data_IF_669733667127
#
_entry.id   IF_669733667127
#
_cell.length_a   1.000
_cell.length_b   1.000
_cell.length_c   1.000
_cell.angle_alpha   90.00
_cell.angle_beta   90.00
_cell.angle_gamma   90.00
#
_symmetry.space_group_name_H-M   'P 1'
#
loop_
_entity.id
_entity.type
_entity.pdbx_description
1 polymer ?
#
# COMPACT_ATOMS: atom_id res chain seq x y z
N UNK A 1 -7.78 16.35 31.03
CA UNK A 1 -6.65 17.41 30.92
C UNK A 1 -6.23 17.86 31.82
N UNK A 2 -5.48 17.19 32.20
CA UNK A 2 -4.51 17.98 33.31
C UNK A 2 -3.44 18.36 32.52
N UNK A 3 -3.00 20.23 32.65
CA UNK A 3 -2.38 20.60 31.41
C UNK A 3 -0.77 20.70 31.87
N UNK A 4 -0.05 19.67 30.96
CA UNK A 4 1.33 19.13 31.34
C UNK A 4 1.97 20.32 30.36
N UNK A 5 3.33 20.62 31.14
CA UNK A 5 4.04 21.81 31.02
C UNK A 5 4.63 21.17 29.66
N UNK A 6 4.59 21.68 28.75
CA UNK A 6 5.78 21.67 27.58
C UNK A 6 7.13 22.59 27.87
N UNK A 7 8.14 21.59 27.83
CA UNK A 7 9.37 21.54 28.50
C UNK A 7 10.31 21.13 27.01
N UNK A 8 11.83 21.78 26.46
CA UNK A 8 12.38 20.91 25.80
C UNK A 8 13.23 20.16 26.52
N UNK A 9 13.60 19.18 25.58
CA UNK A 9 14.47 17.78 26.34
C UNK A 9 14.99 17.59 25.37
N UNK A 10 16.95 17.08 25.92
CA UNK A 10 17.77 16.37 24.80
C UNK A 10 16.94 14.72 24.69
N UNK A 11 17.09 14.23 23.59
CA UNK A 11 16.40 12.80 23.15
C UNK A 11 17.46 11.93 23.94
N UNK A 12 18.40 12.41 24.55
CA UNK A 12 18.95 11.39 25.52
C UNK A 12 18.44 11.39 26.92
N UNK A 13 17.68 12.27 27.25
CA UNK A 13 16.84 12.92 28.20
C UNK A 13 15.54 11.80 28.86
N UNK A 14 15.26 11.51 27.33
CA UNK A 14 13.98 11.41 27.36
C UNK A 14 13.63 10.01 28.07
N UNK A 15 12.46 9.65 28.71
CA UNK A 15 12.26 8.47 29.73
C UNK A 15 10.78 7.58 29.20
N UNK A 16 10.52 6.46 29.51
CA UNK A 16 9.33 5.26 29.18
C UNK A 16 7.95 6.46 30.16
N UNK A 17 7.05 7.01 29.23
CA UNK A 17 5.55 8.05 29.58
C UNK A 17 5.95 9.47 29.43
N UNK A 18 6.75 9.68 28.84
CA UNK A 18 7.35 10.94 28.52
C UNK A 18 6.31 11.25 27.23
N UNK A 19 5.27 12.25 26.51
CA UNK A 19 4.71 12.30 25.50
C UNK A 19 5.35 13.41 24.69
N UNK A 20 5.65 12.91 23.53
CA UNK A 20 6.10 14.30 22.40
C UNK A 20 4.80 15.04 22.32
N UNK A 21 5.23 16.51 21.76
CA UNK A 21 3.97 16.72 21.08
C UNK A 21 4.08 16.76 19.37
N UNK A 22 2.83 16.30 19.19
CA UNK A 22 2.31 15.98 17.86
C UNK A 22 3.10 16.92 16.69
N UNK A 23 4.20 16.74 15.97
CA UNK A 23 4.44 17.43 15.01
C UNK A 23 3.61 17.65 13.82
N UNK A 24 3.28 18.14 13.24
CA UNK A 24 2.77 18.62 11.37
C UNK A 24 3.52 18.30 10.42
N UNK A 25 3.62 17.25 9.57
CA UNK A 25 4.18 16.36 9.02
C UNK A 25 4.00 17.70 7.68
N UNK A 26 5.50 17.91 6.77
CA UNK A 26 5.40 18.62 5.27
C UNK A 26 4.67 17.90 4.50
N UNK A 27 4.22 19.19 3.64
CA UNK A 27 3.61 18.31 2.30
C UNK A 27 4.88 18.95 1.10
N UNK A 28 5.69 17.88 0.81
CA UNK A 28 6.36 18.16 0.02
C UNK A 28 6.31 17.98 -1.56
N UNK A 29 6.26 18.70 -2.45
CA UNK A 29 5.96 18.67 -3.57
C UNK A 29 7.06 18.61 -4.49
N UNK A 30 7.29 16.83 -5.32
CA UNK A 30 8.46 16.94 -6.06
C UNK A 30 8.56 16.76 -7.51
N UNK A 31 9.22 16.86 -8.49
CA UNK A 31 9.70 17.29 -9.33
C UNK A 31 9.53 16.26 -10.28
N UNK A 32 9.80 15.39 -10.17
CA UNK A 32 9.82 14.28 -10.92
C UNK A 32 8.62 13.52 -11.64
N UNK A 33 7.86 13.40 -12.62
CA UNK A 33 6.74 12.40 -12.76
C UNK A 33 6.84 10.84 -13.21
N UNK A 34 5.84 10.64 -12.43
CA UNK A 34 6.33 9.04 -12.58
C UNK A 34 5.01 8.67 -13.58
N UNK A 35 4.84 8.07 -15.08
CA UNK A 35 4.21 7.90 -15.95
C UNK A 35 3.21 6.91 -15.45
N UNK A 36 3.70 5.86 -14.94
CA UNK A 36 2.96 4.63 -14.76
C UNK A 36 2.87 4.42 -13.31
N UNK A 37 2.73 5.63 -12.66
CA UNK A 37 2.81 5.31 -11.31
C UNK A 37 1.76 4.14 -10.60
N UNK A 38 0.26 4.25 -11.28
CA UNK A 38 -0.85 3.66 -10.50
C UNK A 38 -0.62 1.98 -10.65
N UNK A 39 0.34 1.82 -12.38
CA UNK A 39 0.43 0.26 -12.83
C UNK A 39 1.16 0.16 -11.93
N UNK A 40 2.28 1.00 -11.63
CA UNK A 40 3.46 -0.18 -10.29
C UNK A 40 2.90 0.23 -8.86
N UNK A 41 2.35 0.68 -8.75
CA UNK A 41 1.73 0.16 -7.39
C UNK A 41 0.77 -0.70 -7.40
N UNK A 42 -0.16 -1.21 -8.02
CA UNK A 42 -0.52 -2.09 -8.51
C UNK A 42 0.35 -3.92 -8.72
N UNK A 43 1.95 -3.22 -9.55
CA UNK A 43 2.10 -4.22 -9.71
C UNK A 43 2.87 -4.54 -7.88
N UNK A 44 3.34 -3.57 -7.32
CA UNK A 44 3.86 -4.09 -6.21
C UNK A 44 2.98 -4.81 -5.29
N UNK A 45 1.57 -4.67 -5.32
CA UNK A 45 0.58 -6.25 -4.61
C UNK A 45 0.59 -7.03 -5.33
N UNK A 46 -0.19 -6.89 -6.72
CA UNK A 46 -0.58 -8.28 -7.60
C UNK A 46 0.44 -8.60 -8.46
N UNK A 47 1.31 -8.29 -8.62
CA UNK A 47 2.87 -7.78 -9.73
C UNK A 47 2.99 -9.38 -9.50
N UNK A 48 3.46 -10.37 -10.53
CA UNK A 48 4.30 -11.55 -11.11
C UNK A 48 5.39 -11.19 -11.75
N UNK A 49 6.37 -12.03 -11.32
CA UNK A 49 7.82 -12.11 -12.27
C UNK A 49 7.86 -13.44 -12.60
N UNK A 50 8.26 -13.73 -13.81
CA UNK A 50 8.46 -14.80 -14.23
C UNK A 50 9.25 -14.73 -15.55
N UNK A 51 10.56 -15.40 -15.80
CA UNK A 51 11.31 -15.36 -16.88
C UNK A 51 11.29 -14.29 -17.47
N UNK A 52 11.92 -13.44 -16.37
CA UNK A 52 12.53 -12.22 -16.95
C UNK A 52 11.31 -11.15 -17.22
N UNK A 53 10.24 -11.48 -16.75
CA UNK A 53 9.01 -10.09 -17.42
C UNK A 53 8.34 -10.33 -16.34
N UNK A 54 7.71 -9.17 -15.96
CA UNK A 54 7.12 -8.75 -14.85
C UNK A 54 5.11 -8.28 -15.55
N UNK A 55 4.55 -8.89 -14.98
CA UNK A 55 2.98 -8.80 -15.34
C UNK A 55 2.39 -8.85 -14.17
N UNK A 56 0.46 -8.80 -14.34
CA UNK A 56 -0.21 -8.82 -13.15
C UNK A 56 -1.45 -9.68 -13.87
N UNK A 57 -1.84 -10.31 -12.82
CA UNK A 57 -3.54 -11.00 -12.87
C UNK A 57 -4.36 -9.62 -12.19
N UNK A 58 -5.25 -9.83 -13.19
CA UNK A 58 -7.06 -9.42 -13.00
C UNK A 58 -7.68 -10.32 -12.93
N UNK A 59 -8.23 -10.72 -11.41
CA UNK A 59 -9.25 -11.74 -11.21
C UNK A 59 -10.51 -11.19 -11.08
N UNK A 60 -11.91 -11.38 -11.24
CA UNK A 60 -13.15 -11.07 -11.32
C UNK A 60 -13.50 -9.81 -11.61
N UNK A 61 -13.86 -8.49 -10.75
CA UNK A 61 -14.15 -7.27 -10.55
C UNK A 61 -12.60 -6.47 -10.42
N UNK A 62 -11.25 -7.13 -10.52
CA UNK A 62 -10.23 -6.06 -10.84
C UNK A 62 -10.12 -5.94 -12.28
N UNK A 63 -10.71 -7.32 -13.32
CA UNK A 63 -10.78 -6.64 -14.73
C UNK A 63 -11.38 -5.14 -15.00
N UNK A 64 -12.01 -4.89 -14.28
CA UNK A 64 -12.69 -3.64 -14.27
C UNK A 64 -11.66 -2.21 -14.07
N UNK A 65 -10.66 -2.59 -13.70
CA UNK A 65 -9.31 -1.90 -13.41
C UNK A 65 -8.39 -1.71 -14.42
N UNK A 66 -8.43 -2.79 -15.56
CA UNK A 66 -7.32 -2.43 -16.53
C UNK A 66 -7.50 -1.58 -17.59
N UNK A 67 -8.17 -0.45 -17.18
CA UNK A 67 -8.55 0.91 -18.17
C UNK A 67 -7.49 1.73 -17.06
N UNK A 68 -7.51 1.55 -16.50
CA UNK A 68 -6.60 2.52 -15.07
C UNK A 68 -5.06 2.03 -15.69
N UNK A 69 -4.83 0.84 -16.04
CA UNK A 69 -3.47 0.46 -16.25
C UNK A 69 -2.77 1.51 -17.58
N UNK A 70 -1.45 1.52 -17.27
CA UNK A 70 -0.56 2.21 -17.66
C UNK A 70 0.20 1.78 -18.96
N UNK A 71 0.78 1.61 -20.03
CA UNK A 71 1.38 1.46 -20.44
C UNK A 71 1.71 -0.48 -21.59
N UNK A 72 0.28 -1.14 -20.68
CA UNK A 72 -0.21 -1.73 -21.60
C UNK A 72 0.32 -2.25 -22.85
N UNK A 73 0.98 -3.44 -22.90
CA UNK A 73 1.34 -3.90 -23.93
C UNK A 73 0.50 -5.06 -24.67
N UNK A 74 -0.09 -5.99 -23.99
CA UNK A 74 -1.07 -6.85 -24.15
C UNK A 74 -1.77 -7.39 -22.92
N UNK A 75 -3.08 -8.14 -23.71
CA UNK A 75 -3.15 -8.98 -22.52
C UNK A 75 -4.34 -9.91 -23.05
N UNK A 76 -4.25 -10.79 -22.24
CA UNK A 76 -4.53 -12.48 -22.22
C UNK A 76 -5.66 -12.53 -21.85
N UNK A 77 -6.43 -12.72 -22.27
CA UNK A 77 -7.67 -13.62 -21.19
C UNK A 77 -8.18 -14.86 -20.88
N UNK A 78 -8.73 -15.36 -19.80
CA UNK A 78 -8.95 -17.22 -19.75
C UNK A 78 -9.51 -17.19 -19.17
N UNK A 79 -10.77 -17.31 -20.07
CA UNK A 79 -12.80 -17.22 -19.40
C UNK A 79 -12.95 -18.35 -18.34
N UNK A 80 -11.75 -19.33 -18.12
CA UNK A 80 -12.00 -20.33 -17.43
C UNK A 80 -11.97 -20.49 -15.80
N UNK A 81 -10.58 -19.12 -15.96
CA UNK A 81 -9.98 -19.09 -14.81
C UNK A 81 -10.81 -17.28 -14.16
N UNK A 82 -11.90 -17.01 -15.17
CA UNK A 82 -11.85 -15.73 -15.17
C UNK A 82 -11.38 -14.61 -14.91
N UNK A 83 -9.96 -14.27 -15.68
CA UNK A 83 -8.57 -13.47 -15.23
C UNK A 83 -7.96 -13.19 -16.56
N UNK A 84 -7.49 -12.07 -16.38
CA UNK A 84 -7.31 -11.75 -17.30
C UNK A 84 -5.33 -11.44 -16.84
N UNK A 85 -4.75 -11.54 -17.82
CA UNK A 85 -2.87 -11.09 -17.52
C UNK A 85 -2.62 -10.32 -18.43
N UNK A 86 -1.92 -8.80 -17.74
CA UNK A 86 -1.33 -8.31 -18.57
C UNK A 86 0.12 -7.88 -18.34
N UNK A 87 0.48 -8.01 -19.46
CA UNK A 87 1.68 -7.30 -19.86
C UNK A 87 1.91 -6.11 -20.05
N UNK A 88 2.99 -5.24 -20.00
CA UNK A 88 3.36 -4.11 -20.09
C UNK A 88 4.11 -3.54 -21.12
N UNK A 89 4.65 -2.79 -21.76
CA UNK A 89 5.32 -2.34 -22.24
C UNK A 89 7.44 -2.28 -22.03
N UNK A 90 7.96 -2.60 -22.32
CA UNK A 90 9.58 -2.04 -21.60
C UNK A 90 9.66 -1.34 -20.79
N UNK A 91 10.62 -1.40 -19.67
CA UNK A 91 10.84 -0.22 -19.16
C UNK A 91 9.83 0.21 -18.24
N UNK A 92 8.36 0.27 -18.40
CA UNK A 92 7.49 0.28 -17.33
C UNK A 92 7.72 0.41 -15.77
N UNK A 93 7.42 -1.11 -16.05
CA UNK A 93 8.17 -1.63 -14.14
C UNK A 93 8.86 -1.10 -13.75
N UNK A 94 8.84 -1.00 -12.45
CA UNK A 94 10.27 -0.72 -11.57
C UNK A 94 10.56 -2.07 -10.66
N UNK A 95 11.08 -2.37 -9.67
CA UNK A 95 11.33 -3.25 -9.17
C UNK A 95 10.02 -3.54 -8.30
N UNK A 96 9.64 -4.93 -7.70
CA UNK A 96 8.10 -5.12 -6.88
C UNK A 96 7.87 -4.66 -5.60
N UNK A 97 8.84 -3.84 -5.31
CA UNK A 97 8.73 -3.20 -4.16
C UNK A 97 8.72 -1.88 -4.11
N UNK A 98 9.02 -1.23 -5.06
CA UNK A 98 9.36 0.09 -5.35
C UNK A 98 8.19 1.12 -4.27
N UNK A 99 8.84 2.13 -4.11
CA UNK A 99 7.94 3.32 -3.31
C UNK A 99 8.42 4.73 -4.04
N UNK A 100 7.49 5.20 -4.46
CA UNK A 100 8.00 6.76 -4.79
C UNK A 100 8.18 7.66 -3.91
N UNK A 101 9.35 8.41 -3.67
CA UNK A 101 9.38 9.48 -2.72
C UNK A 101 9.16 11.09 -3.00
N UNK A 102 9.52 11.45 -1.85
CA UNK A 102 9.76 13.27 -2.18
C UNK A 102 10.56 13.69 -3.52
N UNK A 103 10.81 13.17 -4.24
CA UNK A 103 11.51 13.59 -5.52
C UNK A 103 10.22 13.73 -6.35
N UNK A 104 9.67 12.72 -6.27
CA UNK A 104 8.26 12.56 -7.29
C UNK A 104 6.94 13.26 -7.11
N UNK A 105 6.21 13.66 -8.21
CA UNK A 105 5.17 14.90 -7.87
C UNK A 105 4.00 14.22 -6.73
N UNK A 106 3.25 15.00 -6.05
CA UNK A 106 2.33 14.65 -5.13
C UNK A 106 1.05 13.72 -5.93
N UNK A 107 0.96 14.41 -6.98
CA UNK A 107 0.28 13.22 -8.02
C UNK A 107 0.46 11.82 -8.48
N UNK A 108 1.69 11.67 -9.02
CA UNK A 108 2.66 10.63 -8.75
C UNK A 108 2.64 9.82 -7.82
N UNK A 109 2.73 10.77 -6.49
CA UNK A 109 2.69 9.27 -5.25
C UNK A 109 0.79 8.83 -5.07
N UNK A 110 0.19 9.81 -5.22
CA UNK A 110 -1.19 9.53 -5.14
C UNK A 110 -1.58 8.38 -6.03
N UNK A 111 -0.86 8.44 -7.07
CA UNK A 111 -1.78 7.39 -8.30
C UNK A 111 -0.67 6.43 -7.92
N UNK A 112 0.40 6.14 -7.57
CA UNK A 112 1.01 4.70 -7.15
C UNK A 112 0.24 4.35 -6.08
N UNK A 113 -0.13 5.35 -5.19
CA UNK A 113 -0.90 4.38 -3.95
C UNK A 113 -2.54 4.22 -4.10
N UNK A 114 -3.20 4.74 -5.16
CA UNK A 114 -4.54 3.84 -5.66
C UNK A 114 -3.94 2.89 -5.94
N UNK A 115 -2.83 2.91 -6.47
CA UNK A 115 -2.61 1.68 -7.21
C UNK A 115 -2.39 0.68 -6.46
N UNK A 116 -1.73 0.78 -5.46
CA UNK A 116 -1.56 -0.89 -4.28
C UNK A 116 -2.24 -0.56 -3.66
N UNK A 117 -3.63 0.69 -2.79
CA UNK A 117 -4.97 -0.01 -2.20
C UNK A 117 -5.65 -0.55 -3.65
N UNK A 118 -5.86 -0.62 -4.72
CA UNK A 118 -6.84 -1.26 -5.12
C UNK A 118 -6.11 -2.67 -5.55
N UNK A 119 -4.72 -3.53 -5.14
CA UNK A 119 -4.43 -4.50 -5.38
C UNK A 119 -4.23 -5.23 -4.01
N UNK A 120 -3.72 -4.88 -2.74
CA UNK A 120 -3.96 -5.48 -1.53
C UNK A 120 -4.30 -3.91 -0.58
N UNK A 121 -5.07 -3.41 -0.38
CA UNK A 121 -5.84 -2.35 0.15
C UNK A 121 -7.05 -2.85 0.65
N UNK A 122 -7.50 -2.97 2.03
CA UNK A 122 -8.47 -2.88 2.84
C UNK A 122 -9.28 -2.07 3.48
N UNK A 123 -10.34 -1.70 3.44
CA UNK A 123 -11.10 -0.86 3.66
C UNK A 123 -12.02 -1.55 5.09
N UNK A 124 -11.52 -1.21 6.38
CA UNK A 124 -11.63 -1.62 7.81
C UNK A 124 -12.82 -0.64 8.17
N UNK A 125 -13.79 -0.76 9.00
CA UNK A 125 -14.86 0.24 9.32
C UNK A 125 -15.26 -0.28 10.93
N UNK A 126 -15.00 0.69 11.71
CA UNK A 126 -15.51 0.03 13.08
C UNK A 126 -16.25 1.31 13.37
N UNK A 127 -17.02 1.55 13.83
CA UNK A 127 -18.46 2.11 14.34
C UNK A 127 -18.46 3.19 13.08
N UNK A 128 -18.32 4.47 13.55
CA UNK A 128 -18.30 5.59 12.59
C UNK A 128 -16.63 5.89 12.18
N UNK A 129 -15.94 4.60 12.80
CA UNK A 129 -14.32 5.07 12.06
C UNK A 129 -13.82 4.06 11.01
N UNK A 130 -13.67 4.43 9.68
CA UNK A 130 -13.08 4.23 8.79
C UNK A 130 -11.44 4.22 8.67
N UNK A 131 -10.65 3.03 8.15
CA UNK A 131 -9.21 3.16 7.95
C UNK A 131 -8.99 2.06 6.32
N UNK A 132 -7.88 2.68 6.25
CA UNK A 132 -7.37 2.18 4.90
C UNK A 132 -6.34 1.57 5.57
N UNK A 133 -6.03 0.06 4.87
CA UNK A 133 -5.27 -0.70 5.53
C UNK A 133 -4.00 -1.81 4.51
N UNK A 134 -2.94 -1.48 4.45
CA UNK A 134 -2.19 -2.00 3.72
C UNK A 134 -1.26 -3.12 4.11
N UNK A 135 -1.69 -4.88 3.78
CA UNK A 135 -0.83 -6.04 4.68
C UNK A 135 0.64 -5.88 3.63
N UNK A 136 1.50 -6.94 4.22
CA UNK A 136 2.54 -7.34 3.25
C UNK A 136 3.19 -7.82 4.70
N UNK A 137 3.74 -9.30 4.31
CA UNK A 137 5.36 -9.68 4.81
C UNK A 137 7.07 -9.04 4.36
N UNK A 138 6.76 -8.42 4.34
CA UNK A 138 7.75 -7.07 4.07
C UNK A 138 7.49 -5.94 4.65
N UNK A 139 8.10 -5.95 5.70
CA UNK A 139 8.47 -4.55 6.76
C UNK A 139 8.42 -3.29 6.26
N UNK A 140 10.03 -3.53 5.50
CA UNK A 140 10.74 -2.75 4.69
C UNK A 140 9.86 -2.20 4.20
N UNK A 141 8.92 -2.27 2.78
CA UNK A 141 8.47 -2.05 1.72
C UNK A 141 6.95 -1.26 2.26
N UNK A 142 6.61 -1.89 3.95
CA UNK A 142 5.29 -0.67 4.38
C UNK A 142 5.98 0.23 5.40
N UNK A 143 7.62 0.12 5.65
CA UNK A 143 7.84 1.21 6.26
C UNK A 143 8.53 2.55 4.79
N UNK A 144 8.59 1.76 4.15
CA UNK A 144 8.54 3.15 2.79
C UNK A 144 7.53 3.88 2.38
N UNK A 145 6.58 2.63 2.15
CA UNK A 145 5.08 3.35 1.98
C UNK A 145 4.93 4.48 3.16
N UNK A 146 5.02 4.06 4.74
CA UNK A 146 4.89 5.30 5.45
C UNK A 146 5.63 6.27 5.36
N UNK A 147 7.01 5.92 5.09
CA UNK A 147 7.78 7.35 4.46
C UNK A 147 7.08 8.36 3.50
N UNK A 148 7.06 7.51 2.75
CA UNK A 148 5.89 8.40 1.12
C UNK A 148 4.86 9.10 1.78
N UNK A 149 3.59 8.34 2.88
CA UNK A 149 2.91 9.14 3.63
C UNK A 149 3.57 10.16 3.93
N UNK A 150 4.42 10.19 5.03
CA UNK A 150 4.99 11.24 5.67
C UNK A 150 5.11 12.37 4.80
N UNK A 151 6.01 12.41 3.60
CA UNK A 151 6.19 13.00 2.76
C UNK A 151 4.67 13.88 1.92
N UNK A 152 3.93 13.38 2.53
CA UNK A 152 2.65 13.57 1.58
C UNK A 152 1.68 15.05 2.75
N UNK A 153 2.31 14.67 4.17
CA UNK A 153 1.69 15.28 5.54
C UNK A 153 0.63 14.46 6.32
N UNK A 154 0.57 12.74 5.94
CA UNK A 154 -0.30 12.16 6.31
C UNK A 154 0.40 10.94 7.43
N UNK A 155 -0.32 10.93 8.49
CA UNK A 155 0.54 9.56 9.69
C UNK A 155 -0.35 8.68 9.38
N UNK A 156 0.59 7.27 9.57
CA UNK A 156 0.31 5.92 9.82
C UNK A 156 0.61 5.29 10.81
N UNK A 157 0.24 4.07 10.72
CA UNK A 157 0.76 3.04 11.80
C UNK A 157 1.18 2.01 11.15
N UNK A 158 2.20 1.39 11.48
CA UNK A 158 2.43 -0.22 11.58
C UNK A 158 2.39 -1.21 12.65
N UNK A 159 1.64 -2.09 12.52
CA UNK A 159 1.58 -3.58 13.41
C UNK A 159 1.93 -4.63 12.78
N UNK A 160 2.29 -5.31 13.63
CA UNK A 160 2.32 -6.88 13.36
C UNK A 160 0.62 -7.36 13.18
N UNK A 161 0.82 -7.92 12.16
CA UNK A 161 -0.78 -8.49 11.61
C UNK A 161 -1.15 -9.90 12.08
N UNK A 162 -0.10 -10.90 11.66
CA UNK A 162 0.28 -12.39 12.39
C UNK A 162 1.54 -12.83 12.77
N UNK A 163 1.72 -13.31 13.16
CA UNK A 163 2.85 -14.31 13.43
C UNK A 163 3.22 -15.17 12.49
N UNK A 164 4.26 -15.64 12.44
CA UNK A 164 4.62 -17.09 11.48
C UNK A 164 4.10 -17.97 11.99
N UNK A 165 3.28 -19.25 11.13
CA UNK A 165 3.04 -20.61 11.56
C UNK A 165 1.84 -21.08 11.06
N UNK A 166 1.51 -22.39 10.83
CA UNK A 166 0.48 -22.78 9.88
C UNK A 166 -1.36 -22.61 10.70
N UNK A 167 -1.98 -22.18 9.12
CA UNK A 167 -3.24 -21.78 9.51
C UNK A 167 -3.63 -22.57 8.71
N UNK A 168 -4.69 -22.71 9.01
CA UNK A 168 -5.93 -23.21 7.90
C UNK A 168 -6.92 -22.07 7.54
N UNK A 169 -6.87 -21.70 5.95
CA UNK A 169 -7.09 -20.61 4.84
C UNK A 169 -7.79 -21.75 3.70
N UNK A 170 -8.78 -21.14 3.59
CA UNK A 170 -9.83 -21.31 2.23
C UNK A 170 -8.61 -22.05 1.17
N UNK A 171 -8.93 -23.63 0.41
CA UNK A 171 -8.48 -23.50 -0.76
C UNK A 171 -8.74 -23.17 -1.69
N UNK A 172 -8.21 -22.73 -3.25
CA UNK A 172 -8.48 -21.47 -4.53
C UNK A 172 -9.27 -22.35 -5.46
N UNK A 173 -9.73 -23.53 -4.77
CA UNK A 173 -10.50 -24.23 -6.01
C UNK A 173 -11.71 -23.88 -5.95
N UNK A 174 -12.29 -23.49 -5.26
CA UNK A 174 -13.76 -22.78 -4.80
C UNK A 174 -14.77 -23.64 -4.47
N UNK A 175 -14.03 -24.73 -3.73
CA UNK A 175 -14.76 -25.76 -2.72
C UNK A 175 -15.23 -24.98 -1.60
N UNK A 176 -14.65 -23.98 -1.16
CA UNK A 176 -15.22 -24.02 0.37
C UNK A 176 -14.46 -24.37 1.35
N UNK A 177 -13.71 -25.41 0.69
CA UNK A 177 -12.92 -26.29 1.57
C UNK A 177 -11.61 -25.35 2.33
N UNK A 178 -11.21 -25.87 3.50
CA UNK A 178 -9.98 -25.15 4.18
C UNK A 178 -8.91 -26.34 3.91
N UNK A 179 -7.16 -25.77 4.18
CA UNK A 179 -6.26 -26.79 3.97
C UNK A 179 -5.29 -25.63 4.93
N UNK A 180 -4.36 -26.68 5.85
CA UNK A 180 -3.01 -25.94 6.47
C UNK A 180 -2.00 -25.37 5.35
N UNK A 181 -1.73 -24.14 5.79
CA UNK A 181 -0.97 -23.77 5.11
C UNK A 181 0.27 -23.11 6.08
N UNK A 182 1.24 -22.89 5.56
CA UNK A 182 2.57 -22.04 6.40
C UNK A 182 2.40 -20.65 6.47
N UNK A 183 1.78 -19.80 6.99
CA UNK A 183 1.78 -18.37 6.69
C UNK A 183 2.99 -17.42 6.99
N UNK A 184 3.85 -16.76 6.49
CA UNK A 184 4.86 -16.23 7.38
C UNK A 184 4.13 -14.81 8.32
N UNK A 185 5.03 -14.57 8.73
CA UNK A 185 4.63 -13.02 9.50
C UNK A 185 4.42 -12.31 8.73
N UNK A 186 3.24 -11.35 9.34
CA UNK A 186 2.49 -10.31 8.18
C UNK A 186 2.13 -9.14 8.92
N UNK A 187 2.67 -8.18 8.03
CA UNK A 187 2.77 -6.80 8.93
C UNK A 187 1.50 -6.07 8.31
N UNK A 188 1.08 -4.56 9.39
CA UNK A 188 -0.01 -4.27 8.81
C UNK A 188 0.49 -2.76 8.71
N UNK A 189 0.25 -1.83 7.54
CA UNK A 189 0.27 -0.34 7.64
C UNK A 189 -1.37 0.18 7.97
N UNK A 190 -1.78 0.98 8.38
CA UNK A 190 -2.72 1.53 9.07
C UNK A 190 -2.63 3.13 8.48
N UNK A 191 -3.65 3.70 8.09
CA UNK A 191 -4.26 5.11 7.78
C UNK A 191 -5.13 5.06 8.43
N UNK A 192 -6.11 6.58 9.09
CA UNK A 192 -6.53 6.18 9.84
C UNK A 192 -7.48 7.23 9.48
N UNK A 193 -8.96 7.75 9.50
CA UNK A 193 -9.65 8.56 9.19
C UNK A 193 -9.59 10.04 8.46
N UNK A 194 -8.46 10.30 9.68
CA UNK A 194 -7.91 12.28 10.03
C UNK A 194 -6.86 12.37 8.74
N UNK A 195 -6.26 10.98 8.57
CA UNK A 195 -5.23 10.72 7.57
C UNK A 195 -5.85 10.74 5.80
N UNK A 196 -6.78 9.81 6.07
CA UNK A 196 -7.57 9.75 4.72
C UNK A 196 -8.44 10.92 4.33
N UNK A 197 -9.20 12.03 4.92
CA UNK A 197 -9.62 13.11 4.47
C UNK A 197 -8.46 14.04 4.50
N UNK A 198 -6.83 13.82 4.84
CA UNK A 198 -5.76 15.14 4.00
C UNK A 198 -5.52 14.34 2.82
N UNK A 199 -5.78 13.06 2.66
CA UNK A 199 -5.11 12.43 1.25
C UNK A 199 -6.50 12.86 0.38
N UNK A 200 -7.85 12.95 0.91
CA UNK A 200 -8.73 13.48 -0.08
C UNK A 200 -8.33 14.76 -0.30
N UNK A 201 -7.71 16.00 0.19
CA UNK A 201 -8.24 16.99 -0.03
C UNK A 201 -6.46 17.37 -1.00
N UNK A 202 -5.68 16.36 -1.31
CA UNK A 202 -4.44 16.27 -1.70
C UNK A 202 -4.77 15.61 -3.19
N UNK A 203 -6.10 14.58 -2.92
CA UNK A 203 -6.81 14.41 -4.76
C UNK A 203 -6.80 13.38 -4.59
N UNK A 204 -6.14 12.30 -3.66
CA UNK A 204 -6.47 10.88 -3.48
C UNK A 204 -8.10 10.24 -3.70
N UNK A 205 -7.60 9.90 -5.21
CA UNK A 205 -9.50 9.17 -5.19
C UNK A 205 -9.25 7.18 -5.38
#
# INVERSE_FOLDING_TARGET
RRGGRVVVKQAQDLKQGDKLIKFELPIIEGTEVFNSAYTNGFYSGDGCFYKGKGFVYLYHDKQKLLDRMQNVKKVHTDENQNRQTVYFKEGTLKDKYFVPLDNYTIKSRLEWLAGICDSDGTVSRNGLNESLQISSTQLTFLQEIQLMLQTLGVTSTINEACEEGWRDMPLNDGSGETGKFFCQKAYRLLINSNSLFKLSELGFE
#
